data_IF_494308291027
#
_entry.id   IF_494308291027
#
_cell.length_a   1.000
_cell.length_b   1.000
_cell.length_c   1.000
_cell.angle_alpha   90.00
_cell.angle_beta   90.00
_cell.angle_gamma   90.00
#
_symmetry.space_group_name_H-M   'P 1'
#
loop_
_entity.id
_entity.type
_entity.pdbx_description
1 polymer ?
#
# COMPACT_ATOMS: atom_id res chain seq x y z
N UNK A 1 12.42 -4.77 21.74
CA UNK A 1 11.39 -4.19 22.33
C UNK A 1 10.64 -4.88 21.37
N UNK A 2 8.97 -4.67 21.98
CA UNK A 2 7.58 -5.27 21.48
C UNK A 2 7.04 -4.54 20.53
N UNK A 3 6.67 -4.46 19.25
CA UNK A 3 6.17 -4.48 18.04
C UNK A 3 4.57 -4.15 18.30
N UNK A 4 3.79 -3.06 18.27
CA UNK A 4 2.71 -3.02 18.27
C UNK A 4 1.99 -3.33 16.91
N UNK A 5 1.21 -4.40 16.63
CA UNK A 5 0.35 -4.10 15.09
C UNK A 5 -0.97 -3.05 15.70
N UNK A 6 -0.95 -2.14 14.84
CA UNK A 6 -2.35 -1.62 14.95
C UNK A 6 -3.38 -1.70 13.26
N UNK A 7 -4.30 -1.09 13.76
CA UNK A 7 -5.24 -0.86 12.67
C UNK A 7 -4.82 -0.40 11.54
N UNK A 8 -5.05 -0.08 10.21
CA UNK A 8 -4.88 0.80 9.30
C UNK A 8 -5.33 1.37 9.11
N UNK A 9 -5.35 3.01 9.11
CA UNK A 9 -5.68 4.33 8.33
C UNK A 9 -4.96 5.24 7.54
N UNK A 10 -5.75 6.29 6.75
CA UNK A 10 -4.75 6.79 6.13
C UNK A 10 -4.27 7.91 6.89
N UNK A 11 -4.97 8.27 7.89
CA UNK A 11 -4.23 9.66 9.04
C UNK A 11 -2.95 8.90 9.57
N UNK A 12 -3.29 7.67 10.00
CA UNK A 12 -1.56 6.67 10.88
C UNK A 12 -0.82 6.44 9.62
N UNK A 13 -1.32 6.41 8.70
CA UNK A 13 -0.07 5.92 7.50
C UNK A 13 0.28 7.22 6.53
N UNK A 14 -0.05 8.22 6.93
CA UNK A 14 0.31 9.14 5.61
C UNK A 14 1.74 9.93 5.70
N UNK A 15 2.21 9.89 6.80
CA UNK A 15 3.61 10.12 7.20
C UNK A 15 4.62 9.08 6.12
N UNK A 16 4.31 7.98 5.99
CA UNK A 16 5.21 6.59 5.53
C UNK A 16 4.46 6.28 3.81
N UNK A 17 2.97 6.70 3.01
CA UNK A 17 2.76 6.68 1.99
C UNK A 17 1.21 7.05 2.20
N UNK A 18 0.49 5.80 1.03
CA UNK A 18 -0.89 6.29 1.03
C UNK A 18 -1.59 4.72 0.96
N UNK A 19 -2.74 5.13 1.65
CA UNK A 19 -3.71 3.46 1.75
C UNK A 19 -4.56 3.72 0.44
N UNK A 20 -4.35 2.70 -0.44
CA UNK A 20 -5.18 2.60 -1.56
C UNK A 20 -6.81 1.64 -1.05
N UNK A 21 -7.78 2.46 -0.90
CA UNK A 21 -9.03 2.07 -0.51
C UNK A 21 -10.24 3.30 -1.12
N UNK A 22 -11.19 2.51 -0.99
CA UNK A 22 -12.29 3.28 -1.20
C UNK A 22 -13.75 4.13 -0.07
N UNK A 23 -13.40 3.51 1.20
CA UNK A 23 -13.82 3.74 2.18
C UNK A 23 -13.51 5.49 2.72
N UNK A 24 -14.66 5.93 2.77
CA UNK A 24 -14.72 7.71 2.98
C UNK A 24 -13.38 7.93 2.35
N UNK A 25 -13.52 7.71 0.75
CA UNK A 25 -12.66 8.64 0.17
C UNK A 25 -13.99 9.36 -1.33
N UNK A 26 -13.53 10.41 -1.80
CA UNK A 26 -14.20 11.13 -2.23
C UNK A 26 -14.06 10.48 -3.75
N UNK A 27 -15.05 10.61 -4.80
CA UNK A 27 -14.99 10.04 -6.01
C UNK A 27 -15.72 10.83 -6.66
N UNK A 28 -15.95 10.34 -8.60
CA UNK A 28 -16.57 11.19 -9.38
C UNK A 28 -17.40 10.28 -9.94
N UNK A 29 -18.57 10.38 -11.34
CA UNK A 29 -18.76 9.29 -11.40
C UNK A 29 -18.48 9.38 -12.78
N UNK A 30 -18.03 8.32 -13.22
CA UNK A 30 -17.97 8.23 -14.71
C UNK A 30 -19.35 7.38 -16.01
N UNK A 31 -19.29 7.22 -16.84
CA UNK A 31 -19.68 6.22 -17.86
C UNK A 31 -20.95 6.50 -17.48
N UNK A 32 -21.84 7.96 -17.56
CA UNK A 32 -22.83 8.30 -17.09
C UNK A 32 -23.08 7.98 -16.15
N UNK A 33 -22.79 7.76 -15.13
CA UNK A 33 -23.29 7.66 -13.63
C UNK A 33 -23.05 6.39 -12.90
N UNK A 34 -22.56 5.35 -14.09
CA UNK A 34 -22.50 3.80 -14.20
C UNK A 34 -21.37 3.43 -13.19
N UNK A 35 -19.88 4.30 -13.48
CA UNK A 35 -18.87 3.79 -12.77
C UNK A 35 -18.93 5.25 -11.83
N UNK A 36 -18.56 4.58 -10.16
CA UNK A 36 -17.59 5.64 -9.32
C UNK A 36 -16.11 5.15 -9.39
N UNK A 37 -15.53 6.74 -10.00
CA UNK A 37 -13.99 6.44 -9.92
C UNK A 37 -13.50 7.39 -8.56
N UNK A 38 -12.78 6.40 -7.61
CA UNK A 38 -12.10 6.68 -6.28
C UNK A 38 -10.70 7.06 -7.37
N UNK A 39 -10.56 8.49 -7.33
CA UNK A 39 -9.07 9.21 -8.18
C UNK A 39 -8.16 9.25 -7.38
N UNK A 40 -6.72 9.20 -7.67
CA UNK A 40 -6.13 9.61 -6.81
C UNK A 40 -5.74 8.99 -5.74
N UNK A 41 -5.57 8.21 -5.28
CA UNK A 41 -5.78 6.80 -4.04
C UNK A 41 -4.42 6.81 -3.85
N UNK A 42 -3.36 7.07 -4.45
CA UNK A 42 -1.79 6.74 -4.58
C UNK A 42 -0.72 7.37 -5.61
N UNK A 43 0.02 8.15 -5.35
CA UNK A 43 0.83 8.83 -6.23
C UNK A 43 2.21 8.00 -6.51
N UNK A 44 2.46 7.16 -8.11
CA UNK A 44 3.58 6.35 -8.30
C UNK A 44 4.68 7.32 -9.05
N UNK A 45 6.00 7.19 -8.25
CA UNK A 45 7.18 8.16 -8.38
C UNK A 45 8.09 7.23 -8.53
N UNK A 46 8.77 7.15 -9.55
CA UNK A 46 10.12 6.17 -9.84
C UNK A 46 11.29 7.09 -10.20
N UNK A 47 12.31 7.49 -10.31
CA UNK A 47 13.70 7.71 -10.62
C UNK A 47 14.43 6.91 -11.43
N UNK A 48 15.12 6.95 -12.33
CA UNK A 48 16.81 6.01 -13.02
C UNK A 48 15.92 4.98 -13.04
N UNK A 49 14.60 4.80 -13.63
CA UNK A 49 13.92 3.15 -13.97
C UNK A 49 13.26 3.89 -15.59
N UNK A 50 13.67 2.72 -16.61
CA UNK A 50 13.20 2.87 -17.47
C UNK A 50 11.71 3.18 -17.93
N UNK A 51 11.31 1.92 -16.81
CA UNK A 51 9.89 2.13 -16.80
C UNK A 51 8.78 1.48 -15.02
N UNK A 52 7.98 1.79 -15.47
CA UNK A 52 6.45 1.58 -14.25
C UNK A 52 6.50 0.29 -14.55
N UNK A 53 6.54 -0.64 -13.81
CA UNK A 53 6.18 -2.36 -13.56
C UNK A 53 4.87 -2.75 -12.98
N UNK A 54 4.35 -3.59 -13.53
CA UNK A 54 2.98 -4.44 -12.92
C UNK A 54 3.29 -5.59 -12.53
N UNK A 55 3.19 -6.01 -11.16
CA UNK A 55 3.77 -7.56 -11.04
C UNK A 55 3.10 -8.25 -10.07
N UNK A 56 2.83 -9.31 -10.33
CA UNK A 56 2.18 -10.33 -9.05
C UNK A 56 3.37 -10.61 -8.21
N UNK A 57 3.23 -10.52 -7.07
CA UNK A 57 3.97 -11.29 -5.91
C UNK A 57 3.34 -12.33 -5.09
N UNK A 58 3.86 -13.98 -5.45
CA UNK A 58 2.86 -14.89 -4.34
C UNK A 58 4.13 -15.26 -3.14
N UNK A 59 3.50 -14.42 -2.11
CA UNK A 59 4.13 -14.80 -0.53
C UNK A 59 3.70 -15.73 0.28
N UNK A 60 4.20 -16.56 0.83
CA UNK A 60 4.05 -17.33 1.88
C UNK A 60 3.55 -16.71 2.99
N UNK A 61 2.61 -17.12 3.82
CA UNK A 61 2.29 -16.57 5.23
C UNK A 61 3.09 -16.72 6.10
N UNK A 62 3.53 -16.09 6.98
CA UNK A 62 4.49 -15.98 7.87
C UNK A 62 4.06 -16.90 9.22
N UNK A 63 4.79 -17.51 10.27
CA UNK A 63 4.38 -17.89 11.36
C UNK A 63 4.40 -17.01 12.62
N UNK A 64 3.88 -17.50 13.73
CA UNK A 64 4.07 -16.61 15.12
C UNK A 64 4.18 -16.61 16.10
N UNK A 65 5.25 -16.63 17.13
CA UNK A 65 5.26 -14.93 16.87
C UNK A 65 6.73 -14.56 15.56
N UNK A 66 5.96 -13.30 15.00
CA UNK A 66 7.09 -12.90 13.90
C UNK A 66 8.20 -12.50 14.63
N UNK A 67 9.37 -11.82 14.50
CA UNK A 67 10.27 -11.86 14.97
C UNK A 67 11.30 -10.59 13.72
N UNK A 68 10.86 -9.77 13.86
CA UNK A 68 11.66 -8.45 12.51
C UNK A 68 12.91 -7.78 13.20
N UNK A 69 13.90 -8.06 12.14
CA UNK A 69 15.44 -7.92 12.45
C UNK A 69 16.14 -6.95 11.24
N UNK A 70 15.19 -6.78 9.92
CA UNK A 70 15.56 -5.59 8.89
C UNK A 70 14.60 -5.30 8.58
N UNK A 71 14.77 -4.26 8.01
CA UNK A 71 14.07 -3.15 7.16
C UNK A 71 14.39 -3.16 5.45
N UNK A 72 13.82 -2.97 4.44
CA UNK A 72 14.35 -2.57 3.17
C UNK A 72 13.78 -0.87 3.32
N UNK A 73 13.83 -0.57 2.00
CA UNK A 73 13.83 0.96 1.52
C UNK A 73 14.09 1.06 0.14
N UNK A 74 13.24 1.50 -1.23
CA UNK A 74 13.48 1.97 -2.22
C UNK A 74 13.80 3.71 -2.35
N UNK A 75 14.84 3.41 -2.39
CA UNK A 75 15.02 5.04 -2.56
C UNK A 75 14.78 6.48 -3.67
N UNK A 76 14.56 5.27 -4.90
CA UNK A 76 14.31 5.74 -6.49
C UNK A 76 13.11 5.62 -6.42
N UNK A 77 12.15 5.18 -5.80
CA UNK A 77 10.77 4.98 -6.05
C UNK A 77 9.98 4.07 -5.13
N UNK A 78 8.46 4.67 -5.34
CA UNK A 78 7.53 4.13 -4.35
C UNK A 78 7.31 2.69 -4.65
N UNK A 79 6.60 1.99 -4.12
CA UNK A 79 6.36 0.66 -4.50
C UNK A 79 4.83 0.27 -3.51
N UNK A 80 3.85 -0.18 -4.24
CA UNK A 80 2.18 -0.58 -3.67
C UNK A 80 2.50 -2.00 -3.77
N UNK A 81 1.59 -2.16 -2.86
CA UNK A 81 0.84 -3.79 -2.56
C UNK A 81 -0.87 -3.57 -2.61
N UNK A 82 -1.32 -4.55 -3.33
CA UNK A 82 -2.72 -4.68 -3.14
C UNK A 82 -2.75 -5.85 -2.83
N UNK A 83 -3.73 -6.64 -1.90
CA UNK A 83 -4.42 -7.61 -2.28
C UNK A 83 -5.22 -8.42 -3.07
N UNK A 84 -4.95 -9.72 -3.99
CA UNK A 84 -5.94 -9.25 -4.97
C UNK A 84 -7.06 -10.30 -4.66
N UNK A 85 -7.60 -10.79 -3.50
CA UNK A 85 -8.40 -11.72 -3.15
C UNK A 85 -9.46 -11.30 -1.76
N UNK A 86 -9.04 -9.38 -1.48
CA UNK A 86 -9.09 -9.34 0.34
C UNK A 86 -8.54 -9.71 1.53
N UNK A 87 -7.19 -10.24 1.02
CA UNK A 87 -6.43 -11.06 2.17
C UNK A 87 -6.52 -9.84 3.01
N UNK A 88 -5.95 -10.34 4.23
CA UNK A 88 -5.60 -9.17 5.56
C UNK A 88 -4.06 -9.43 5.57
N UNK A 89 -3.31 -8.78 5.33
CA UNK A 89 -1.86 -8.91 5.59
C UNK A 89 -1.55 -7.33 6.63
N UNK A 90 -0.17 -7.61 7.25
CA UNK A 90 0.86 -6.62 7.98
C UNK A 90 1.68 -6.20 7.04
N UNK A 91 1.99 -4.67 7.15
CA UNK A 91 2.16 -3.57 6.76
C UNK A 91 3.68 -2.82 7.65
N UNK A 92 5.03 -3.25 7.03
CA UNK A 92 5.78 -2.08 7.71
C UNK A 92 5.80 -0.64 7.74
N UNK A 93 5.93 0.07 8.38
CA UNK A 93 5.75 1.36 8.43
C UNK A 93 7.89 1.81 8.43
N UNK A 94 8.24 2.33 7.40
CA UNK A 94 9.59 2.80 7.12
C UNK A 94 9.22 4.38 6.64
N UNK A 95 10.18 5.17 7.00
CA UNK A 95 10.46 6.86 6.81
C UNK A 95 10.94 6.60 5.05
N UNK A 96 10.07 7.49 4.51
CA UNK A 96 10.49 7.56 3.11
C UNK A 96 11.93 8.18 2.87
#
# INVERSE_FOLDING_TARGET
MKLQVLPLSQEAFSAYGDVIETQQRDFFHINNGLVERYHDLALVEILDQDRTLISINRAQPANLPLIIHELERHPLGTQAFIPMKGEVFCGGRGVR
#
